data_IF_771454574644
#
_entry.id   IF_771454574644
#
_cell.length_a   1.000
_cell.length_b   1.000
_cell.length_c   1.000
_cell.angle_alpha   90.00
_cell.angle_beta   90.00
_cell.angle_gamma   90.00
#
_symmetry.space_group_name_H-M   'P 1'
#
loop_
_entity.id
_entity.type
_entity.pdbx_description
1 polymer ?
#
# COMPACT_ATOMS: atom_id res chain seq x y z
N UNK A 1 23.33 -4.73 -11.65
CA UNK A 1 22.80 -4.65 -11.62
C UNK A 1 21.50 -4.35 -12.06
N UNK A 2 20.81 -4.94 -12.94
CA UNK A 2 20.08 -4.12 -12.96
C UNK A 2 19.18 -4.77 -12.50
N UNK A 3 19.24 -5.91 -11.49
CA UNK A 3 17.91 -6.55 -11.06
C UNK A 3 17.55 -5.82 -9.74
N UNK A 4 18.00 -4.50 -9.89
CA UNK A 4 17.75 -3.43 -8.90
C UNK A 4 16.55 -2.61 -9.07
N UNK A 5 16.23 -2.75 -10.88
CA UNK A 5 15.74 -1.69 -11.49
C UNK A 5 13.42 -1.81 -10.64
N UNK A 6 13.26 -0.62 -10.25
CA UNK A 6 12.31 -0.56 -9.27
C UNK A 6 11.07 -0.42 -10.72
N UNK A 7 10.01 -0.85 -10.63
CA UNK A 7 8.83 -0.35 -11.19
C UNK A 7 7.62 0.60 -10.74
N UNK A 8 6.87 1.46 -11.69
CA UNK A 8 5.99 2.12 -11.50
C UNK A 8 4.51 1.84 -12.02
N UNK A 9 3.38 1.56 -11.10
CA UNK A 9 2.24 1.45 -12.25
C UNK A 9 2.06 2.63 -12.30
N UNK A 10 0.40 2.64 -13.07
CA UNK A 10 0.15 3.66 -13.62
C UNK A 10 -0.62 4.65 -12.90
N UNK A 11 -0.99 4.54 -11.79
CA UNK A 11 -0.94 5.35 -10.26
C UNK A 11 -0.22 5.88 -9.75
N UNK A 12 1.65 5.84 -9.93
CA UNK A 12 2.40 6.11 -9.66
C UNK A 12 2.70 5.38 -8.64
N UNK A 13 2.21 4.10 -7.96
CA UNK A 13 3.10 3.55 -6.55
C UNK A 13 4.60 2.87 -7.45
N UNK A 14 5.45 3.11 -6.35
CA UNK A 14 6.88 2.27 -7.13
C UNK A 14 7.10 1.05 -5.96
N UNK A 15 7.16 0.06 -6.61
CA UNK A 15 7.67 -1.23 -6.11
C UNK A 15 9.05 -1.48 -6.04
N UNK A 16 9.50 -2.59 -5.82
CA UNK A 16 10.72 -3.30 -5.72
C UNK A 16 10.42 -3.83 -6.69
N UNK A 17 11.96 -4.31 -7.46
CA UNK A 17 12.00 -5.19 -8.90
C UNK A 17 11.31 -6.39 -8.53
N UNK A 18 11.32 -7.15 -7.61
CA UNK A 18 10.70 -8.27 -7.59
C UNK A 18 9.22 -8.49 -7.07
N UNK A 19 8.77 -7.06 -7.33
CA UNK A 19 7.56 -6.55 -6.86
C UNK A 19 7.12 -7.23 -5.16
N UNK A 20 7.66 -7.35 -4.57
CA UNK A 20 7.44 -7.93 -3.31
C UNK A 20 7.19 -6.78 -2.50
N UNK A 21 7.35 -5.81 -2.69
CA UNK A 21 7.67 -4.39 -1.47
C UNK A 21 7.06 -3.07 -1.97
N UNK A 22 6.17 -2.62 -1.67
CA UNK A 22 5.54 -1.05 -1.88
C UNK A 22 6.85 -0.33 -1.29
N UNK A 23 7.09 0.38 -1.97
CA UNK A 23 8.31 1.39 -1.28
C UNK A 23 7.58 3.09 -1.67
N UNK A 24 6.79 3.33 -2.72
CA UNK A 24 6.68 4.58 -2.21
C UNK A 24 4.74 4.35 -2.91
N UNK A 25 4.01 5.04 -2.16
CA UNK A 25 2.35 5.21 -2.70
C UNK A 25 2.36 6.64 -3.69
N UNK A 26 0.83 7.19 -3.96
CA UNK A 26 0.77 8.10 -4.65
C UNK A 26 -0.56 8.12 -4.24
N UNK A 27 -1.02 9.20 -4.80
CA UNK A 27 -2.74 9.75 -4.29
C UNK A 27 -3.38 9.13 -5.51
N UNK A 28 -4.56 8.84 -4.81
CA UNK A 28 -5.13 7.86 -5.61
C UNK A 28 -6.93 8.35 -5.41
N UNK A 29 -8.32 8.89 -5.80
CA UNK A 29 -8.91 9.74 -5.66
C UNK A 29 -10.27 8.28 -5.16
N UNK A 30 -9.74 7.29 -6.03
CA UNK A 30 -10.89 6.01 -5.99
C UNK A 30 -10.16 4.84 -4.68
N UNK A 31 -10.21 3.56 -5.56
CA UNK A 31 -10.09 2.30 -4.67
C UNK A 31 -8.34 2.22 -5.22
N UNK A 32 -7.81 1.89 -4.76
CA UNK A 32 -6.34 1.05 -5.05
C UNK A 32 -6.30 -0.23 -4.46
N UNK A 33 -5.96 -0.81 -5.56
CA UNK A 33 -5.32 -2.47 -5.14
C UNK A 33 -4.42 -2.69 -5.05
N UNK A 34 -3.28 -2.90 -4.07
CA UNK A 34 -2.10 -3.77 -3.92
C UNK A 34 -2.22 -5.11 -4.45
N UNK A 35 -1.44 -5.05 -5.29
CA UNK A 35 -1.07 -6.46 -6.13
C UNK A 35 -0.91 -7.61 -5.44
N UNK A 36 -1.44 -8.62 -5.12
CA UNK A 36 -1.36 -9.48 -4.80
C UNK A 36 0.47 -10.22 -4.69
N UNK A 37 0.99 -10.54 -4.19
CA UNK A 37 2.30 -10.97 -4.49
C UNK A 37 3.20 -9.92 -3.89
N UNK A 38 2.79 -8.83 -3.36
CA UNK A 38 3.27 -7.48 -2.80
C UNK A 38 3.17 -8.26 -0.98
N UNK A 39 4.73 -8.34 -0.48
CA UNK A 39 4.34 -9.30 1.00
C UNK A 39 4.45 -8.34 2.05
N UNK A 40 5.41 -6.83 2.07
CA UNK A 40 5.77 -5.76 2.97
C UNK A 40 5.27 -4.09 2.07
N UNK A 41 4.74 -3.26 3.37
CA UNK A 41 5.09 -2.26 2.82
C UNK A 41 5.67 -1.57 3.50
N UNK A 42 6.16 -0.71 2.69
CA UNK A 42 7.56 0.24 3.81
C UNK A 42 7.06 1.17 4.35
N UNK A 43 7.02 1.30 5.76
CA UNK A 43 6.99 2.32 6.71
C UNK A 43 6.13 3.80 6.69
N UNK A 44 7.03 4.42 5.35
CA UNK A 44 7.28 5.60 5.15
C UNK A 44 6.47 5.73 3.77
N UNK A 45 5.72 4.75 3.27
CA UNK A 45 5.18 4.22 1.51
C UNK A 45 4.42 5.22 1.12
N UNK A 46 2.92 5.35 1.94
CA UNK A 46 2.40 5.42 2.32
C UNK A 46 2.31 7.07 3.47
N UNK A 47 2.92 7.48 3.39
CA UNK A 47 2.64 8.91 4.08
C UNK A 47 2.62 9.62 2.55
N UNK A 48 1.50 11.08 3.73
CA UNK A 48 1.29 11.92 2.66
C UNK A 48 0.04 12.04 1.62
N UNK A 49 -0.23 10.01 1.19
CA UNK A 49 -0.17 9.82 0.15
C UNK A 49 -2.51 10.04 0.30
N UNK A 50 -2.98 10.67 -0.24
CA UNK A 50 -4.59 10.94 -0.36
C UNK A 50 -5.42 9.58 -1.07
N UNK A 51 -5.45 8.85 -0.64
CA UNK A 51 -5.85 7.59 -1.18
C UNK A 51 -7.20 7.18 -0.46
N UNK A 52 -8.57 7.22 -1.64
CA UNK A 52 -9.89 6.66 -1.40
C UNK A 52 -9.97 5.45 -0.45
N UNK A 53 -10.16 4.59 -0.91
CA UNK A 53 -9.90 3.36 -0.33
C UNK A 53 -8.82 2.44 -0.78
N UNK A 54 -8.52 2.01 0.29
CA UNK A 54 -7.05 0.95 -0.05
C UNK A 54 -7.33 -0.80 0.42
N UNK A 55 -6.62 -1.46 -0.73
CA UNK A 55 -7.22 -2.75 -0.33
C UNK A 55 -5.76 -3.63 -0.42
N UNK A 56 -5.87 -4.54 0.85
CA UNK A 56 -4.35 -5.19 1.16
C UNK A 56 -4.33 -6.42 0.99
N UNK A 57 -3.62 -6.86 0.04
CA UNK A 57 -3.79 -8.56 0.15
C UNK A 57 -3.07 -9.39 1.21
N UNK A 58 -3.87 -10.64 1.33
CA UNK A 58 -3.98 -11.77 2.35
C UNK A 58 -1.93 -11.99 2.28
N UNK A 59 -1.14 -11.42 1.25
CA UNK A 59 0.15 -11.66 0.59
C UNK A 59 0.79 -10.76 1.78
N UNK A 60 0.43 -10.01 1.72
CA UNK A 60 1.38 -8.60 3.14
C UNK A 60 1.23 -8.79 4.21
N UNK A 61 2.30 -8.44 4.99
CA UNK A 61 2.41 -9.04 6.37
C UNK A 61 1.70 -7.85 7.15
N UNK A 62 1.02 -7.25 6.73
CA UNK A 62 0.17 -6.24 7.27
C UNK A 62 -1.50 -6.85 7.58
N UNK A 63 -1.63 -6.40 8.89
CA UNK A 63 -2.86 -7.50 8.97
C UNK A 63 -4.13 -6.50 10.00
N UNK A 64 -3.31 -5.41 10.69
CA UNK A 64 -4.11 -4.48 11.41
C UNK A 64 -4.00 -3.19 10.93
N UNK A 65 -5.14 -2.24 10.83
CA UNK A 65 -5.15 -0.87 10.39
C UNK A 65 -4.20 0.41 11.35
N UNK A 66 -3.78 -0.56 12.40
CA UNK A 66 -2.74 0.17 13.04
C UNK A 66 -1.35 -0.05 12.48
N UNK A 67 -1.33 -1.04 11.73
CA UNK A 67 -0.04 -1.09 11.33
C UNK A 67 0.30 0.04 10.17
N UNK A 68 -0.70 0.39 9.99
CA UNK A 68 -0.53 1.46 8.34
C UNK A 68 0.03 2.85 9.27
N UNK A 69 0.80 3.36 8.48
CA UNK A 69 1.63 5.07 8.50
C UNK A 69 0.86 6.11 7.42
N UNK A 70 0.23 6.37 8.10
CA UNK A 70 -0.44 7.76 6.54
C UNK A 70 0.17 9.21 6.62
N UNK A 71 0.90 9.37 8.39
CA UNK A 71 1.21 10.37 8.68
C UNK A 71 2.30 10.38 9.59
N UNK A 72 3.36 11.62 9.47
CA UNK A 72 4.50 11.90 10.16
C UNK A 72 3.93 12.25 11.37
N UNK A 73 2.56 12.44 11.67
CA UNK A 73 2.84 13.18 13.17
C UNK A 73 2.26 12.13 13.89
N UNK A 74 2.21 12.35 15.09
CA UNK A 74 1.93 11.51 16.20
C UNK A 74 0.29 11.02 16.04
N UNK A 75 -0.23 11.41 15.68
CA UNK A 75 -1.71 11.30 15.33
C UNK A 75 -1.94 11.53 14.49
N UNK A 76 -2.49 9.84 13.93
CA UNK A 76 -2.82 9.91 12.49
C UNK A 76 -3.96 11.35 12.18
N UNK A 77 -4.00 11.91 10.98
CA UNK A 77 -4.96 12.81 10.94
C UNK A 77 -5.89 11.73 10.00
N UNK A 78 -6.96 12.07 10.90
CA UNK A 78 -8.54 10.80 10.35
C UNK A 78 -8.80 11.57 8.41
N UNK A 79 -8.40 12.61 8.27
CA UNK A 79 -9.00 13.31 6.66
C UNK A 79 -7.86 12.53 6.21
N UNK A 80 -6.97 12.29 6.28
CA UNK A 80 -5.89 11.53 5.54
C UNK A 80 -5.79 10.37 5.95
N UNK A 81 -6.98 9.62 6.32
CA UNK A 81 -6.83 7.89 6.44
C UNK A 81 -7.98 7.26 5.81
N UNK A 82 -7.34 6.00 4.70
CA UNK A 82 -8.39 5.99 3.67
C UNK A 82 -9.34 4.57 4.65
N UNK A 83 -10.02 4.15 3.70
CA UNK A 83 -11.10 3.23 4.10
C UNK A 83 -10.01 1.98 3.75
N UNK A 84 -9.56 0.89 4.68
CA UNK A 84 -8.61 -0.25 4.63
C UNK A 84 -9.22 -1.20 4.25
N UNK A 85 -9.09 -2.06 3.34
CA UNK A 85 -9.56 -3.51 3.46
C UNK A 85 -8.94 -4.75 3.23
N UNK A 86 -8.93 -5.75 3.79
CA UNK A 86 -8.00 -6.48 3.81
C UNK A 86 -8.90 -7.71 3.38
N UNK A 87 -8.11 -8.23 1.71
CA UNK A 87 -8.27 -9.65 1.13
C UNK A 87 -7.60 -10.59 0.93
N UNK A 88 -8.63 -11.82 0.66
CA UNK A 88 -7.88 -12.78 0.79
C UNK A 88 -8.09 -13.51 -0.30
N UNK A 89 -7.16 -14.70 -0.73
CA UNK A 89 -6.95 -15.84 -2.04
C UNK A 89 -8.42 -16.47 -1.83
N UNK A 90 -9.39 -16.41 -0.98
CA UNK A 90 -10.23 -17.04 -1.11
C UNK A 90 -11.52 -16.40 -1.02
N UNK A 91 -11.34 -15.13 -0.47
CA UNK A 91 -12.40 -14.02 -0.38
C UNK A 91 -13.75 -14.44 -1.33
N UNK A 92 -13.79 -14.65 -2.58
CA UNK A 92 -14.74 -14.89 -3.50
C UNK A 92 -15.67 -15.82 -3.56
N UNK A 93 -15.22 -17.01 -2.34
CA UNK A 93 -15.77 -18.06 -2.71
C UNK A 93 -16.71 -18.28 -1.12
#
# INVERSE_FOLDING_TARGET
MESDQLWMDSYGFIYSADGKRLLKGANVEGAYWIPEGVEEIEPEALIGCKIGTLHIPWTAHVHEYDQLVFSKDAEQNEEMMPAVYFWTKNYAN
#
